data_IF_223483494533
#
_entry.id   IF_223483494533
#
_cell.length_a   1.000
_cell.length_b   1.000
_cell.length_c   1.000
_cell.angle_alpha   90.00
_cell.angle_beta   90.00
_cell.angle_gamma   90.00
#
_symmetry.space_group_name_H-M   'P 1'
#
loop_
_entity.id
_entity.type
_entity.pdbx_description
1 polymer ?
#
# COMPACT_ATOMS: atom_id res chain seq x y z
N UNK A 1 31.15 -39.38 19.94
CA UNK A 1 30.69 -37.66 19.95
C UNK A 1 29.72 -37.77 18.40
N UNK A 2 28.79 -37.39 19.48
CA UNK A 2 27.54 -36.73 17.98
C UNK A 2 27.14 -35.77 18.02
N UNK A 3 27.73 -35.22 17.30
CA UNK A 3 27.01 -33.42 16.40
C UNK A 3 25.99 -33.78 16.44
N UNK A 4 24.78 -32.72 17.13
CA UNK A 4 23.78 -32.68 17.08
C UNK A 4 23.40 -31.95 15.72
N UNK A 5 22.42 -32.19 15.33
CA UNK A 5 22.23 -31.28 13.78
C UNK A 5 21.91 -29.32 14.23
N UNK A 6 22.05 -28.86 13.26
CA UNK A 6 21.85 -27.44 13.34
C UNK A 6 20.50 -27.21 13.75
N UNK A 7 20.15 -26.40 14.32
CA UNK A 7 18.65 -25.70 14.72
C UNK A 7 18.66 -25.02 13.55
N UNK A 8 17.63 -25.51 12.67
CA UNK A 8 17.03 -24.59 11.77
C UNK A 8 16.37 -23.67 12.38
N UNK A 9 16.74 -22.43 11.84
CA UNK A 9 16.87 -20.60 12.39
C UNK A 9 15.59 -20.69 11.52
N UNK A 10 14.31 -21.05 11.95
CA UNK A 10 12.94 -20.35 10.98
C UNK A 10 13.03 -19.59 11.38
N UNK A 11 13.67 -18.67 10.13
CA UNK A 11 13.26 -17.23 10.21
C UNK A 11 11.99 -16.89 9.80
N UNK A 12 10.83 -16.54 10.88
CA UNK A 12 9.65 -16.09 10.52
C UNK A 12 9.42 -14.92 9.72
N UNK A 13 9.16 -15.34 8.73
CA UNK A 13 9.27 -14.17 7.57
C UNK A 13 7.62 -13.68 7.99
N UNK A 14 7.74 -12.23 8.66
CA UNK A 14 6.77 -11.37 8.72
C UNK A 14 5.61 -11.99 7.76
N UNK A 15 4.50 -11.84 8.70
CA UNK A 15 3.43 -12.67 7.75
C UNK A 15 3.23 -11.24 6.80
N UNK A 16 3.28 -11.00 5.57
CA UNK A 16 3.65 -10.19 4.91
C UNK A 16 2.40 -9.79 4.23
N UNK A 17 0.73 -10.48 5.18
CA UNK A 17 -0.31 -10.09 4.81
C UNK A 17 -0.71 -8.01 4.22
N UNK A 18 -0.28 -7.74 3.47
CA UNK A 18 -0.42 -6.21 3.46
C UNK A 18 -2.12 -5.76 4.06
N UNK A 19 -2.17 -5.14 5.03
CA UNK A 19 -3.78 -4.90 5.49
C UNK A 19 -4.18 -4.11 4.41
N UNK A 20 -5.00 -4.58 3.28
CA UNK A 20 -5.64 -3.80 2.16
C UNK A 20 -6.83 -2.56 2.93
N UNK A 21 -7.01 -2.83 3.85
CA UNK A 21 -8.18 -1.83 4.31
C UNK A 21 -6.85 -0.32 5.12
N UNK A 22 -6.12 -0.61 4.91
CA UNK A 22 -5.19 0.73 5.32
C UNK A 22 -4.41 1.06 4.18
N UNK A 23 -4.57 0.91 3.13
CA UNK A 23 -3.72 1.28 1.97
C UNK A 23 -4.02 2.20 1.05
N UNK A 24 -3.82 2.94 0.33
CA UNK A 24 -3.99 3.95 -0.68
C UNK A 24 -2.93 3.61 -1.69
N UNK A 25 -3.48 4.20 -2.93
CA UNK A 25 -2.40 3.49 -4.49
C UNK A 25 -2.53 5.46 -4.80
N UNK A 26 -1.43 5.63 -5.13
CA UNK A 26 -0.80 6.65 -5.77
C UNK A 26 -0.78 6.07 -7.03
N UNK A 27 -1.64 7.21 -8.47
CA UNK A 27 -1.50 6.88 -9.30
C UNK A 27 0.36 6.58 -10.00
N UNK A 28 0.92 7.69 -9.21
CA UNK A 28 2.26 8.03 -9.92
C UNK A 28 2.70 9.12 -8.73
N UNK A 29 3.99 8.75 -8.54
CA UNK A 29 4.63 9.44 -7.58
C UNK A 29 6.15 9.26 -7.97
N UNK A 30 6.29 10.90 -8.44
CA UNK A 30 7.94 11.05 -8.63
C UNK A 30 8.37 11.10 -7.80
N UNK A 31 8.68 11.02 -6.90
CA UNK A 31 9.83 10.99 -5.54
C UNK A 31 9.41 10.59 -4.02
N UNK A 32 9.57 8.94 -4.57
CA UNK A 32 9.57 8.01 -3.47
C UNK A 32 9.44 8.06 -2.05
N UNK A 33 11.18 8.90 -1.65
CA UNK A 33 12.01 9.08 -0.56
C UNK A 33 11.00 10.35 -0.33
N UNK A 34 11.00 11.21 -1.14
CA UNK A 34 9.81 12.81 -0.49
C UNK A 34 8.29 12.12 0.20
N UNK A 35 7.30 11.69 -0.61
CA UNK A 35 6.59 10.63 -0.13
C UNK A 35 6.31 9.80 1.23
N UNK A 36 7.65 8.89 1.40
CA UNK A 36 7.91 8.28 2.77
C UNK A 36 8.41 9.39 3.96
N UNK A 37 8.89 10.40 3.43
CA UNK A 37 9.78 11.74 4.65
C UNK A 37 8.36 12.37 5.15
N UNK A 38 7.78 12.61 4.23
CA UNK A 38 6.65 13.50 4.10
C UNK A 38 5.13 13.11 5.20
N UNK A 39 4.82 11.83 4.88
CA UNK A 39 4.42 10.85 5.38
C UNK A 39 4.86 10.30 7.35
N UNK A 40 6.10 10.58 6.81
CA UNK A 40 6.31 9.76 8.53
C UNK A 40 7.63 10.99 9.29
N UNK A 41 7.82 11.54 8.74
CA UNK A 41 8.36 12.85 9.86
C UNK A 41 7.22 14.10 9.73
N UNK A 42 6.70 14.40 8.77
CA UNK A 42 6.31 15.42 8.74
C UNK A 42 4.77 15.55 9.47
N UNK A 43 4.36 14.38 9.11
CA UNK A 43 3.04 14.07 9.02
C UNK A 43 2.82 13.34 10.47
N UNK A 44 3.99 12.31 10.87
CA UNK A 44 4.19 11.16 12.02
C UNK A 44 3.46 10.06 11.91
N UNK A 45 3.10 9.73 10.52
CA UNK A 45 2.18 8.49 10.36
C UNK A 45 3.06 7.30 9.99
N UNK A 46 2.96 5.83 10.61
CA UNK A 46 4.40 5.26 10.53
C UNK A 46 3.34 4.66 9.28
N UNK A 47 4.52 3.96 8.14
CA UNK A 47 3.84 3.76 6.62
C UNK A 47 4.78 2.72 5.93
N UNK A 48 4.07 1.80 5.40
CA UNK A 48 5.10 0.81 4.17
C UNK A 48 4.95 1.40 2.85
N UNK A 49 5.42 1.87 2.15
CA UNK A 49 5.91 1.77 0.54
C UNK A 49 6.42 0.75 0.12
N UNK A 50 5.39 0.58 -1.25
CA UNK A 50 6.33 0.12 -2.36
C UNK A 50 5.71 0.63 -3.81
N UNK A 51 6.83 0.45 -4.82
CA UNK A 51 6.61 -0.02 -6.16
C UNK A 51 5.40 -0.99 -6.55
N UNK A 52 4.25 -0.55 -7.29
CA UNK A 52 3.47 -1.24 -7.81
C UNK A 52 4.31 -1.89 -9.14
N UNK A 53 4.44 -3.60 -9.18
CA UNK A 53 5.03 -3.84 -10.18
C UNK A 53 4.41 -5.72 -10.40
N UNK A 54 4.00 -6.28 -9.66
CA UNK A 54 3.38 -7.52 -9.71
C UNK A 54 1.86 -7.80 -11.02
N UNK A 55 2.04 -8.79 -10.85
CA UNK A 55 0.35 -8.99 -11.91
C UNK A 55 -0.69 -8.68 -10.77
N UNK A 56 -0.68 -8.89 -9.59
CA UNK A 56 -2.13 -8.21 -8.43
C UNK A 56 -1.85 -7.41 -8.51
N UNK A 57 -0.91 -6.40 -8.60
CA UNK A 57 -0.93 -5.02 -8.41
C UNK A 57 -1.83 -4.31 -9.58
N UNK A 58 -1.25 -5.05 -10.98
CA UNK A 58 -1.92 -4.23 -12.32
C UNK A 58 -3.53 -4.68 -12.20
N UNK A 59 -3.67 -5.64 -11.80
CA UNK A 59 -5.38 -5.86 -11.38
C UNK A 59 -6.05 -4.85 -10.35
N UNK A 60 -5.28 -4.38 -9.22
CA UNK A 60 -5.53 -3.89 -8.29
C UNK A 60 -5.64 -2.24 -8.80
N UNK A 61 -4.58 -1.95 -9.99
CA UNK A 61 -4.49 -0.44 -10.33
C UNK A 61 -5.60 -0.55 -11.11
N UNK A 62 -6.03 -1.48 -12.01
CA UNK A 62 -7.23 -1.34 -12.89
C UNK A 62 -8.50 -1.18 -11.99
N UNK A 63 -8.33 -1.42 -10.92
CA UNK A 63 -9.89 -1.35 -10.33
C UNK A 63 -10.06 0.27 -9.38
N UNK A 64 -8.73 0.90 -9.36
CA UNK A 64 -8.55 2.26 -8.69
C UNK A 64 -8.54 3.02 -9.68
N UNK A 65 -8.05 2.85 -10.74
CA UNK A 65 -8.09 3.91 -12.00
C UNK A 65 -8.25 3.04 -13.14
N UNK A 66 -9.40 2.78 -13.56
CA UNK A 66 -10.08 2.36 -14.67
C UNK A 66 -9.76 2.71 -16.18
N UNK A 67 -9.51 2.48 -17.35
CA UNK A 67 -9.22 2.77 -18.52
C UNK A 67 -7.65 2.99 -18.17
N UNK A 68 -6.93 3.34 -17.34
CA UNK A 68 -5.59 3.94 -17.30
C UNK A 68 -4.24 2.88 -17.37
N UNK A 69 -3.34 2.86 -17.92
CA UNK A 69 -2.15 2.10 -17.81
C UNK A 69 -1.73 2.33 -16.27
N UNK A 70 -1.09 1.55 -15.58
CA UNK A 70 -0.12 1.21 -14.46
C UNK A 70 1.05 1.96 -15.32
N UNK A 71 1.71 3.22 -14.45
CA UNK A 71 3.05 3.88 -14.80
C UNK A 71 4.15 3.11 -13.96
N UNK A 72 5.29 3.09 -14.48
CA UNK A 72 6.48 2.41 -13.59
C UNK A 72 6.60 3.06 -12.05
N UNK A 73 5.34 4.48 -11.87
CA UNK A 73 6.22 4.61 -10.52
C UNK A 73 4.81 4.93 -9.91
N UNK A 74 3.80 4.29 -10.28
CA UNK A 74 2.24 4.02 -9.18
C UNK A 74 3.16 3.18 -7.91
N UNK A 75 2.80 3.60 -7.17
CA UNK A 75 2.89 3.12 -5.35
C UNK A 75 1.58 2.73 -4.59
N UNK A 76 2.15 1.90 -3.81
CA UNK A 76 1.19 1.45 -2.80
C UNK A 76 1.78 1.79 -1.45
N UNK A 77 0.57 2.41 -0.44
CA UNK A 77 1.14 2.98 0.91
C UNK A 77 0.14 2.20 1.41
N UNK A 78 1.06 1.44 2.52
CA UNK A 78 -0.15 1.08 4.14
C UNK A 78 0.87 1.77 4.74
N UNK A 79 -0.56 2.17 5.26
CA UNK A 79 -0.74 2.60 7.09
C UNK A 79 -0.78 1.73 8.04
N UNK A 80 0.48 1.92 8.93
CA UNK A 80 0.41 0.58 10.34
C UNK A 80 -0.88 0.94 11.38
N UNK A 81 -1.11 2.31 11.37
CA UNK A 81 -2.25 2.91 12.46
C UNK A 81 -3.77 3.25 11.51
N UNK A 82 -4.58 3.08 12.33
CA UNK A 82 -6.25 3.57 11.57
C UNK A 82 -6.15 5.30 11.91
N UNK A 83 -5.25 5.71 12.72
CA UNK A 83 -5.67 7.12 12.23
C UNK A 83 -4.85 7.15 11.13
N UNK A 84 -3.45 7.13 10.69
CA UNK A 84 -2.93 7.76 9.68
C UNK A 84 -3.83 7.26 8.24
N UNK A 85 -4.50 6.36 7.92
CA UNK A 85 -5.34 5.86 6.91
C UNK A 85 -6.77 7.00 7.54
N UNK A 86 -7.38 7.38 8.38
CA UNK A 86 -8.20 8.02 8.53
C UNK A 86 -7.99 9.46 7.85
N UNK A 87 -7.31 9.90 8.41
CA UNK A 87 -6.39 11.23 8.57
C UNK A 87 -6.30 11.60 6.47
N UNK A 88 -5.34 10.32 5.85
CA UNK A 88 -5.43 10.70 4.70
C UNK A 88 -6.42 10.21 3.76
N UNK A 89 -7.35 9.35 4.48
CA UNK A 89 -8.63 9.53 3.61
C UNK A 89 -9.29 10.36 3.39
N UNK A 90 -9.48 11.80 4.85
CA UNK A 90 -10.06 12.92 4.62
C UNK A 90 -9.33 13.73 3.98
N UNK A 91 -7.90 13.65 3.01
CA UNK A 91 -7.43 14.25 2.39
C UNK A 91 -7.27 13.55 0.33
N UNK A 92 -7.72 12.19 0.60
CA UNK A 92 -8.24 11.62 -0.54
C UNK A 92 -8.62 12.71 -1.79
N UNK A 93 -9.80 12.94 -1.47
CA UNK A 93 -10.52 13.69 -2.11
C UNK A 93 -10.24 15.14 -2.74
N UNK A 94 -8.67 15.31 -2.09
CA UNK A 94 -7.84 16.88 -2.25
C UNK A 94 -6.81 16.21 -3.37
N UNK A 95 -6.55 14.89 -3.29
CA UNK A 95 -5.16 14.29 -4.13
C UNK A 95 -5.88 13.87 -5.15
N UNK A 96 -5.02 14.50 -6.20
CA UNK A 96 -5.70 13.89 -8.07
C UNK A 96 -4.43 12.28 -7.72
N UNK A 97 -4.99 11.45 -8.42
CA UNK A 97 -4.53 10.77 -8.64
C UNK A 97 -3.87 9.11 -7.33
N UNK A 98 -4.89 9.59 -6.31
CA UNK A 98 -4.89 8.76 -5.22
C UNK A 98 -6.17 8.12 -4.74
N UNK A 99 -6.21 6.44 -4.43
CA UNK A 99 -7.46 6.26 -4.30
C UNK A 99 -7.27 5.24 -3.05
N UNK A 100 -7.73 5.04 -2.13
CA UNK A 100 -8.13 4.12 -0.95
C UNK A 100 -8.62 2.88 -1.53
N UNK A 101 -8.54 1.66 -1.32
CA UNK A 101 -7.94 0.20 -1.79
C UNK A 101 -9.63 -0.37 -1.37
N UNK A 102 -10.22 0.13 -0.30
CA UNK A 102 -11.08 0.01 0.69
C UNK A 102 -12.38 0.74 0.27
N UNK A 103 -12.18 1.63 -0.74
CA UNK A 103 -13.33 2.92 -1.73
C UNK A 103 -13.51 1.43 -2.86
N UNK A 104 -12.54 0.99 -3.66
CA UNK A 104 -12.43 0.13 -4.47
C UNK A 104 -13.47 -0.71 -4.26
N UNK A 105 -13.13 -1.71 -3.39
CA UNK A 105 -14.29 -2.59 -2.38
C UNK A 105 -15.55 -2.57 -2.51
N UNK A 106 -16.03 -1.09 -2.05
CA UNK A 106 -17.37 -0.61 -1.63
C UNK A 106 -18.11 -0.15 -3.16
N UNK A 107 -17.45 0.33 -3.90
CA UNK A 107 -17.69 0.27 -5.06
C UNK A 107 -17.99 -0.66 -6.05
N UNK A 108 -17.25 -1.79 -5.99
CA UNK A 108 -17.67 -3.13 -6.56
C UNK A 108 -19.03 -3.40 -6.33
N UNK A 109 -19.37 -3.40 -4.67
CA UNK A 109 -20.31 -3.78 -3.80
C UNK A 109 -21.82 -3.15 -4.11
N UNK A 110 -21.79 -2.00 -4.82
CA UNK A 110 -22.87 -1.38 -5.24
C UNK A 110 -23.23 -1.44 -6.47
N UNK A 111 -22.94 -2.05 -7.10
CA UNK A 111 -22.49 -2.63 -8.56
C UNK A 111 -23.30 -3.45 -9.29
N UNK A 112 -23.57 -4.63 -8.11
CA UNK A 112 -24.00 -5.81 -8.10
C UNK A 112 -25.84 -5.64 -7.58
#
# INVERSE_FOLDING_TARGET
MSAAPPEEVFSEQPDSTVNLERVVIFKKCDNLQYLEFWLTKEMGFPIKVRIMGSFPDNDLFKAAFPGEPMGKSAVMVEFETEEGMEFIRGHIGAMKGVVAVREIRENSQRQD
#
